data_IF_726653473478
#
_entry.id   IF_726653473478
#
_cell.length_a   1.000
_cell.length_b   1.000
_cell.length_c   1.000
_cell.angle_alpha   90.00
_cell.angle_beta   90.00
_cell.angle_gamma   90.00
#
_symmetry.space_group_name_H-M   'P 1'
#
loop_
_entity.id
_entity.type
_entity.pdbx_description
1 polymer ?
#
# COMPACT_ATOMS: atom_id res chain seq x y z
N UNK A 1 32.57 -71.32 26.71
CA UNK A 1 31.03 -71.33 26.48
C UNK A 1 30.60 -70.00 26.01
N UNK A 2 30.51 -69.58 25.13
CA UNK A 2 29.45 -69.67 24.21
C UNK A 2 28.63 -68.20 24.35
N UNK A 3 28.30 -67.25 24.12
CA UNK A 3 28.27 -66.92 22.63
C UNK A 3 27.62 -65.45 22.44
N UNK A 4 28.47 -64.56 21.47
CA UNK A 4 27.48 -63.80 20.66
C UNK A 4 26.34 -63.24 20.40
N UNK A 5 25.30 -62.37 20.35
CA UNK A 5 24.67 -61.46 20.02
C UNK A 5 24.58 -60.55 19.78
N UNK A 6 24.36 -59.46 18.74
CA UNK A 6 24.09 -58.37 18.33
C UNK A 6 22.80 -57.87 18.23
N UNK A 7 22.66 -56.45 19.18
CA UNK A 7 21.65 -55.82 19.03
C UNK A 7 21.77 -54.27 18.63
N UNK A 8 21.68 -54.31 17.03
CA UNK A 8 21.92 -53.03 16.52
C UNK A 8 21.09 -52.24 16.79
N UNK A 9 21.04 -51.09 17.54
CA UNK A 9 19.90 -49.69 18.18
C UNK A 9 20.11 -48.71 17.21
N UNK A 10 19.83 -48.61 15.79
CA UNK A 10 20.03 -47.61 14.95
C UNK A 10 19.88 -45.96 15.33
N UNK A 11 21.16 -45.60 15.03
CA UNK A 11 21.27 -44.19 14.54
C UNK A 11 19.62 -43.40 14.60
N UNK A 12 19.27 -42.22 15.39
CA UNK A 12 17.75 -41.51 14.23
C UNK A 12 18.34 -40.82 13.25
N UNK A 13 18.13 -40.99 12.00
CA UNK A 13 18.85 -39.47 10.73
C UNK A 13 18.25 -38.74 11.21
N UNK A 14 19.03 -37.35 11.45
CA UNK A 14 18.68 -36.20 11.77
C UNK A 14 17.25 -35.58 10.79
N UNK A 15 16.45 -34.76 11.51
CA UNK A 15 15.12 -33.81 10.78
C UNK A 15 16.11 -32.45 10.70
N UNK A 16 16.90 -32.86 8.93
CA UNK A 16 17.29 -31.83 7.95
C UNK A 16 16.46 -32.26 6.97
N UNK A 17 15.83 -31.27 6.18
CA UNK A 17 15.85 -32.03 4.52
C UNK A 17 14.14 -32.97 4.46
N UNK A 18 12.71 -32.18 4.75
CA UNK A 18 11.81 -32.37 3.99
C UNK A 18 12.10 -30.91 3.20
N UNK A 19 12.23 -30.81 1.88
CA UNK A 19 11.80 -30.15 0.40
C UNK A 19 10.21 -29.54 1.18
N UNK A 20 9.78 -28.84 1.39
CA UNK A 20 9.24 -27.83 1.42
C UNK A 20 8.54 -27.38 0.24
N UNK A 21 8.12 -27.84 -1.11
CA UNK A 21 7.77 -27.26 -2.14
C UNK A 21 7.13 -25.93 -1.96
N UNK A 22 7.62 -24.89 -1.79
CA UNK A 22 7.28 -23.37 -1.94
C UNK A 22 6.91 -23.33 -3.18
N UNK A 23 6.32 -23.88 -3.51
CA UNK A 23 5.78 -22.86 -5.19
C UNK A 23 5.39 -21.54 -5.19
N UNK A 24 6.15 -20.67 -5.73
CA UNK A 24 6.23 -19.37 -5.25
C UNK A 24 5.24 -18.69 -5.36
N UNK A 25 4.18 -18.10 -4.06
CA UNK A 25 3.09 -17.68 -3.55
C UNK A 25 2.71 -16.33 -4.51
N UNK A 26 2.03 -16.51 -5.72
CA UNK A 26 2.07 -14.99 -6.34
C UNK A 26 2.04 -13.60 -5.94
N UNK A 27 3.03 -13.23 -6.18
CA UNK A 27 3.00 -11.64 -5.12
C UNK A 27 1.65 -10.71 -5.64
N UNK A 28 0.64 -10.65 -4.46
CA UNK A 28 -0.43 -10.26 -4.43
C UNK A 28 -0.15 -8.25 -5.43
N UNK A 29 0.85 -7.45 -4.91
CA UNK A 29 0.69 -6.45 -6.01
C UNK A 29 1.29 -6.84 -7.02
N UNK A 30 1.85 -7.52 -7.95
CA UNK A 30 2.33 -7.71 -9.39
C UNK A 30 1.42 -8.58 -9.47
N UNK A 31 0.19 -9.53 -9.27
CA UNK A 31 -1.37 -9.94 -9.79
C UNK A 31 -2.09 -8.47 -9.53
N UNK A 32 -2.09 -7.50 -8.76
CA UNK A 32 -2.71 -6.44 -8.99
C UNK A 32 -2.60 -5.25 -10.13
N UNK A 33 -1.01 -5.64 -10.49
CA UNK A 33 -0.30 -4.69 -11.05
C UNK A 33 -0.54 -5.51 -12.88
N UNK A 34 -0.58 -7.00 -12.71
CA UNK A 34 -0.70 -7.36 -14.10
C UNK A 34 0.46 -8.31 -14.51
N UNK A 35 1.54 -7.61 -13.23
CA UNK A 35 2.82 -8.01 -13.84
C UNK A 35 3.20 -9.44 -13.91
N UNK A 36 3.45 -10.40 -14.83
CA UNK A 36 3.53 -11.99 -14.95
C UNK A 36 5.07 -11.76 -14.19
N UNK A 37 5.45 -13.43 -13.90
CA UNK A 37 6.96 -13.45 -13.22
C UNK A 37 8.27 -12.98 -14.53
N UNK A 38 7.55 -12.92 -15.37
CA UNK A 38 8.35 -13.03 -16.94
C UNK A 38 9.05 -11.60 -17.66
N UNK A 39 7.91 -10.68 -16.69
CA UNK A 39 7.83 -9.62 -16.96
C UNK A 39 8.76 -8.14 -16.33
N UNK A 40 10.09 -7.32 -16.98
CA UNK A 40 10.90 -6.88 -16.53
C UNK A 40 10.60 -6.01 -15.27
N UNK A 41 9.15 -5.64 -14.96
CA UNK A 41 9.61 -5.03 -13.68
C UNK A 41 8.83 -6.17 -12.79
N UNK A 42 8.77 -7.47 -12.91
CA UNK A 42 9.31 -8.38 -11.80
C UNK A 42 10.68 -8.68 -11.22
N UNK A 43 11.59 -8.53 -12.10
CA UNK A 43 12.86 -8.71 -11.99
C UNK A 43 13.75 -7.53 -11.21
N UNK A 44 13.01 -6.22 -11.54
CA UNK A 44 13.38 -5.27 -11.22
C UNK A 44 12.74 -4.93 -9.32
N UNK A 45 11.24 -5.37 -8.92
CA UNK A 45 10.94 -5.70 -7.86
C UNK A 45 11.75 -6.90 -6.91
N UNK A 46 12.36 -7.80 -7.97
CA UNK A 46 13.30 -9.00 -7.13
C UNK A 46 14.63 -8.50 -6.55
N UNK A 47 15.06 -7.03 -7.05
CA UNK A 47 16.45 -5.93 -6.46
C UNK A 47 16.22 -5.56 -4.94
N UNK A 48 15.11 -5.85 -4.32
CA UNK A 48 13.86 -4.90 -2.93
C UNK A 48 13.03 -6.66 -2.47
N UNK A 49 13.99 -7.35 -2.10
CA UNK A 49 13.67 -9.01 -1.48
C UNK A 49 12.71 -8.75 -0.56
N UNK A 50 13.16 -8.20 0.97
CA UNK A 50 12.48 -7.75 1.57
C UNK A 50 11.19 -6.86 1.42
N UNK A 51 11.65 -5.87 0.54
CA UNK A 51 10.13 -5.28 0.56
C UNK A 51 9.05 -6.27 -0.19
N UNK A 52 9.11 -7.02 -0.85
CA UNK A 52 8.35 -7.95 -1.34
C UNK A 52 7.66 -9.01 -0.46
N UNK A 53 8.67 -9.38 0.44
CA UNK A 53 8.47 -10.28 1.45
C UNK A 53 7.54 -9.75 2.72
N UNK A 54 8.02 -8.35 3.06
CA UNK A 54 7.44 -7.91 4.17
C UNK A 54 5.74 -7.21 3.71
N UNK A 55 5.57 -7.42 2.20
CA UNK A 55 4.12 -6.39 1.92
C UNK A 55 3.36 -8.39 1.79
N UNK A 56 3.38 -9.28 1.62
CA UNK A 56 2.99 -10.23 1.70
C UNK A 56 2.47 -10.88 3.07
N UNK A 57 3.88 -10.38 3.86
CA UNK A 57 3.25 -10.90 5.55
C UNK A 57 2.66 -9.91 6.07
N UNK A 58 2.60 -8.10 6.12
CA UNK A 58 1.89 -7.57 6.24
C UNK A 58 0.03 -7.91 5.11
N UNK A 59 0.21 -8.39 4.28
CA UNK A 59 -1.24 -8.71 3.58
C UNK A 59 -1.71 -10.31 4.11
N UNK A 60 -0.65 -11.25 4.68
CA UNK A 60 -1.04 -12.35 5.44
C UNK A 60 -1.88 -11.41 6.78
N UNK A 61 -1.01 -10.64 7.55
CA UNK A 61 -1.41 -10.48 8.89
C UNK A 61 -2.74 -9.47 9.12
N UNK A 62 -3.09 -9.14 7.88
CA UNK A 62 -4.07 -7.98 7.77
C UNK A 62 -5.62 -8.60 7.51
N UNK A 63 -5.30 -9.04 5.81
CA UNK A 63 -6.41 -9.92 5.74
C UNK A 63 -6.62 -11.44 6.14
N UNK A 64 -5.76 -12.46 6.52
CA UNK A 64 -5.80 -13.48 6.69
C UNK A 64 -5.44 -13.76 8.03
N UNK A 65 -5.52 -13.39 9.03
CA UNK A 65 -4.80 -13.41 10.30
C UNK A 65 -5.15 -14.91 10.52
N UNK A 66 -4.18 -15.87 11.31
CA UNK A 66 -4.32 -17.06 11.62
C UNK A 66 -5.67 -16.96 12.94
N UNK A 67 -6.11 -16.32 13.11
CA UNK A 67 -6.77 -16.20 14.25
C UNK A 67 -7.55 -14.90 14.14
N UNK A 68 -8.43 -14.83 13.56
CA UNK A 68 -9.58 -13.46 12.79
C UNK A 68 -9.96 -12.35 14.42
N UNK A 69 -10.54 -13.29 14.78
CA UNK A 69 -11.26 -13.10 16.20
C UNK A 69 -12.64 -12.64 15.97
N UNK A 70 -13.38 -11.28 16.46
CA UNK A 70 -14.31 -10.83 16.16
C UNK A 70 -14.25 -9.90 14.96
N UNK A 71 -13.29 -9.56 14.57
CA UNK A 71 -12.95 -8.83 13.34
C UNK A 71 -12.69 -10.06 11.84
N UNK A 72 -13.57 -10.38 11.50
CA UNK A 72 -13.88 -11.63 10.60
C UNK A 72 -12.96 -11.36 9.07
N UNK A 73 -12.64 -12.60 8.61
CA UNK A 73 -12.34 -12.65 7.25
C UNK A 73 -13.44 -11.96 6.38
N UNK A 74 -14.73 -12.43 6.45
CA UNK A 74 -15.77 -11.43 5.81
C UNK A 74 -15.61 -9.47 5.46
N UNK A 75 -15.51 -9.50 7.05
CA UNK A 75 -15.52 -8.15 7.10
C UNK A 75 -14.08 -7.49 6.79
N UNK A 76 -13.27 -8.08 6.94
CA UNK A 76 -11.88 -7.88 6.30
C UNK A 76 -12.02 -7.66 4.75
N UNK A 77 -12.31 -8.55 3.81
CA UNK A 77 -12.38 -8.59 2.56
C UNK A 77 -13.85 -7.49 2.27
N UNK A 78 -14.53 -7.17 3.12
CA UNK A 78 -15.73 -5.93 2.43
C UNK A 78 -14.71 -4.70 2.31
N UNK A 79 -14.10 -4.79 3.59
CA UNK A 79 -12.94 -3.46 3.88
C UNK A 79 -12.31 -2.98 2.36
N UNK A 80 -11.67 -4.57 2.55
CA UNK A 80 -10.51 -4.41 0.91
C UNK A 80 -10.93 -4.02 0.15
N UNK A 81 -12.43 -5.04 -0.67
CA UNK A 81 -13.13 -4.70 -2.14
C UNK A 81 -13.69 -3.27 -1.95
N UNK A 82 -14.20 -2.59 -0.75
CA UNK A 82 -14.64 -0.83 -0.95
C UNK A 82 -13.46 -0.56 -1.28
N UNK A 83 -12.27 -0.25 -0.40
CA UNK A 83 -11.22 0.26 -0.86
C UNK A 83 -10.55 0.40 -2.17
N UNK A 84 -10.58 -1.58 -2.47
CA UNK A 84 -10.15 -1.14 -3.80
C UNK A 84 -11.03 -0.02 -5.12
N UNK A 85 -12.44 -0.50 -4.81
CA UNK A 85 -13.49 0.25 -5.63
C UNK A 85 -13.16 1.82 -5.60
N UNK A 86 -12.56 2.45 -4.78
CA UNK A 86 -12.27 3.87 -4.09
C UNK A 86 -11.10 4.34 -4.86
N UNK A 87 -10.11 3.58 -5.11
CA UNK A 87 -8.83 3.46 -5.32
C UNK A 87 -9.06 3.95 -7.14
N UNK A 88 -10.24 3.22 -7.81
CA UNK A 88 -10.65 2.85 -9.39
C UNK A 88 -9.76 1.67 -9.88
N UNK A 89 -9.42 1.03 -9.14
CA UNK A 89 -8.46 -0.28 -9.55
C UNK A 89 -9.56 -1.68 -9.84
N UNK A 90 -9.91 -1.63 -10.98
CA UNK A 90 -10.60 -2.52 -11.73
C UNK A 90 -10.09 -4.18 -11.66
N UNK A 91 -9.03 -4.38 -11.53
CA UNK A 91 -8.63 -5.49 -11.31
C UNK A 91 -8.34 -5.78 -9.86
N UNK A 92 -7.88 -4.77 -8.85
CA UNK A 92 -7.98 -5.42 -7.15
C UNK A 92 -9.56 -5.10 -6.59
N UNK A 93 -10.36 -4.05 -7.27
CA UNK A 93 -11.83 -4.80 -6.74
C UNK A 93 -12.19 -6.40 -7.15
N UNK A 94 -12.35 -6.80 -8.55
CA UNK A 94 -12.63 -8.04 -8.76
C UNK A 94 -11.96 -8.66 -7.70
N UNK A 95 -10.28 -8.77 -7.89
CA UNK A 95 -9.96 -9.65 -6.85
C UNK A 95 -10.10 -9.90 -4.98
N UNK A 96 -10.63 -8.54 -4.95
CA UNK A 96 -11.24 -8.74 -3.65
C UNK A 96 -12.78 -8.65 -3.50
N UNK A 97 -13.33 -8.83 -4.27
CA UNK A 97 -14.91 -9.08 -4.51
C UNK A 97 -14.87 -10.65 -4.31
N UNK A 98 -13.64 -11.13 -5.27
CA UNK A 98 -13.62 -12.47 -5.41
C UNK A 98 -13.45 -12.70 -4.06
N UNK A 99 -12.46 -13.03 -3.37
CA UNK A 99 -12.18 -13.20 -1.65
C UNK A 99 -13.65 -13.26 -0.85
N UNK A 100 -14.00 -11.80 -1.25
CA UNK A 100 -15.50 -11.37 0.10
C UNK A 100 -16.30 -12.45 -0.87
N UNK A 101 -16.84 -12.73 -2.04
CA UNK A 101 -17.75 -13.95 -2.01
C UNK A 101 -17.25 -15.23 -2.12
N UNK A 102 -16.50 -15.65 -1.95
CA UNK A 102 -15.76 -16.81 -0.95
C UNK A 102 -16.05 -16.69 0.23
N UNK A 103 -16.01 -15.52 1.44
CA UNK A 103 -16.48 -15.57 2.79
C UNK A 103 -17.89 -15.50 2.78
N UNK A 104 -18.73 -14.60 1.85
CA UNK A 104 -19.89 -14.10 2.06
C UNK A 104 -20.35 -13.74 0.91
N UNK A 105 -20.72 -14.57 -0.22
CA UNK A 105 -21.66 -13.82 -1.44
C UNK A 105 -23.08 -13.09 -1.44
N UNK A 106 -23.50 -12.69 -0.29
CA UNK A 106 -24.40 -11.47 -0.40
C UNK A 106 -23.92 -10.23 0.00
N UNK A 107 -22.42 -10.08 0.79
CA UNK A 107 -21.80 -8.72 0.64
C UNK A 107 -21.51 -8.49 -0.72
N UNK A 108 -21.19 -9.25 -1.38
CA UNK A 108 -19.64 -8.84 -2.46
C UNK A 108 -21.09 -7.48 -3.18
N UNK A 109 -22.02 -7.71 -3.72
CA UNK A 109 -22.55 -6.93 -4.52
C UNK A 109 -23.06 -5.20 -4.18
N UNK A 110 -23.43 -5.41 -2.90
CA UNK A 110 -23.48 -4.61 -1.54
C UNK A 110 -22.55 -3.63 -1.45
N UNK A 111 -20.91 -3.89 -1.00
CA UNK A 111 -20.14 -3.66 -1.11
C UNK A 111 -19.71 -2.70 -2.25
N UNK A 112 -19.51 -3.35 -3.55
CA UNK A 112 -19.56 -2.97 -4.61
C UNK A 112 -20.18 -1.46 -5.28
N UNK A 113 -21.61 -2.03 -4.90
CA UNK A 113 -22.60 -0.60 -4.87
C UNK A 113 -22.15 0.65 -3.98
N UNK A 114 -21.97 0.18 -2.83
CA UNK A 114 -20.99 1.25 -1.97
C UNK A 114 -19.89 2.11 -2.34
N UNK A 115 -18.95 1.25 -3.08
CA UNK A 115 -17.96 1.77 -2.91
C UNK A 115 -18.25 2.81 -4.57
N UNK A 116 -18.76 2.15 -5.36
CA UNK A 116 -19.17 2.63 -6.82
C UNK A 116 -20.19 4.56 -6.32
N UNK A 117 -21.50 3.95 -5.40
CA UNK A 117 -22.18 5.26 -4.89
C UNK A 117 -21.37 6.24 -4.39
N UNK A 118 -19.87 6.00 -3.52
CA UNK A 118 -18.97 6.59 -2.62
C UNK A 118 -17.96 7.20 -3.33
N UNK A 119 -17.88 7.22 -4.40
CA UNK A 119 -16.66 7.14 -5.41
C UNK A 119 -16.52 8.94 -5.39
N UNK A 120 -14.90 9.40 -4.88
CA UNK A 120 -14.83 10.67 -4.44
C UNK A 120 -13.53 11.16 -5.14
N UNK A 121 -13.46 12.32 -6.09
CA UNK A 121 -11.89 13.00 -6.29
C UNK A 121 -10.84 12.95 -5.39
N UNK A 122 -9.36 12.20 -5.46
CA UNK A 122 -8.71 13.15 -4.35
C UNK A 122 -8.96 12.89 -2.49
N UNK A 123 -7.83 12.76 -1.72
CA UNK A 123 -8.02 12.79 -0.33
C UNK A 123 -8.25 14.90 -0.48
N UNK A 124 -9.21 14.90 0.09
CA UNK A 124 -10.05 16.41 0.21
C UNK A 124 -10.03 17.15 1.68
N UNK A 125 -10.50 17.80 2.14
CA UNK A 125 -10.53 18.12 3.39
C UNK A 125 -10.15 19.20 3.73
N UNK A 126 -10.52 19.82 5.60
CA UNK A 126 -9.58 21.24 5.66
C UNK A 126 -8.73 20.89 6.37
N UNK A 127 -7.87 22.08 6.03
CA UNK A 127 -6.10 22.56 7.00
C UNK A 127 -6.53 22.53 8.03
N UNK A 128 -6.34 22.36 9.53
CA UNK A 128 -6.64 23.23 10.64
C UNK A 128 -5.35 24.22 11.06
N UNK A 129 -4.16 24.69 9.96
CA UNK A 129 -3.29 25.45 10.18
C UNK A 129 -3.62 26.92 9.38
N UNK A 130 -3.56 27.70 9.91
CA UNK A 130 -4.30 28.68 9.36
C UNK A 130 -3.31 29.10 8.00
N UNK A 131 -2.13 28.53 7.93
CA UNK A 131 -1.28 29.34 6.63
C UNK A 131 -1.85 28.53 5.75
N UNK A 132 -2.35 27.25 5.84
CA UNK A 132 -2.85 26.25 4.66
C UNK A 132 -4.33 26.25 4.54
N UNK A 133 -5.11 27.11 5.19
CA UNK A 133 -6.37 27.51 5.23
C UNK A 133 -7.24 27.57 3.45
N UNK A 134 -6.36 28.42 2.71
CA UNK A 134 -6.93 28.78 1.35
C UNK A 134 -6.32 27.07 0.32
N UNK A 135 -5.99 26.25 0.98
CA UNK A 135 -5.31 25.13 0.07
C UNK A 135 -6.74 23.53 0.58
N UNK A 136 -7.75 23.98 1.71
CA UNK A 136 -8.70 23.56 2.04
C UNK A 136 -9.55 23.05 0.89
N UNK A 137 -10.31 22.08 0.79
CA UNK A 137 -11.42 21.43 -0.40
C UNK A 137 -12.54 20.96 0.33
N UNK A 138 -13.51 21.68 0.74
CA UNK A 138 -14.23 21.37 1.69
C UNK A 138 -14.85 19.93 0.82
N UNK A 139 -15.07 18.84 1.74
CA UNK A 139 -15.88 17.57 1.26
C UNK A 139 -17.30 17.25 2.36
N UNK A 140 -18.05 16.51 1.88
CA UNK A 140 -18.92 16.35 2.73
C UNK A 140 -18.56 14.84 3.06
N UNK A 141 -19.02 14.56 4.32
CA UNK A 141 -18.36 13.33 4.83
C UNK A 141 -19.44 11.79 4.03
N UNK A 142 -18.88 11.13 3.11
CA UNK A 142 -20.13 9.89 2.81
C UNK A 142 -20.44 9.47 4.24
N UNK A 143 -21.73 8.62 3.98
CA UNK A 143 -22.33 8.12 5.10
C UNK A 143 -22.84 7.03 4.05
N UNK A 144 -23.02 5.61 4.62
CA UNK A 144 -23.65 4.74 3.81
C UNK A 144 -25.54 4.71 3.87
N UNK A 145 -25.78 4.71 2.99
CA UNK A 145 -27.42 4.96 2.89
C UNK A 145 -28.24 3.72 3.70
N UNK A 146 -29.53 4.11 4.12
CA UNK A 146 -30.47 3.03 4.79
C UNK A 146 -30.60 1.99 4.04
N UNK A 147 -30.37 1.76 3.22
CA UNK A 147 -30.68 0.26 2.29
C UNK A 147 -29.80 -0.46 2.20
N UNK A 148 -28.20 0.53 2.19
CA UNK A 148 -26.90 -0.34 2.46
C UNK A 148 -26.98 -0.63 3.60
N UNK A 149 -26.54 0.36 4.83
CA UNK A 149 -27.07 -0.19 6.30
C UNK A 149 -27.32 -1.57 6.52
N UNK A 150 -29.14 -1.49 6.05
CA UNK A 150 -29.79 -2.41 6.16
C UNK A 150 -29.01 -3.99 6.09
N UNK A 151 -28.46 -3.69 4.67
CA UNK A 151 -27.61 -4.73 3.96
C UNK A 151 -26.46 -5.65 4.79
N UNK A 152 -25.79 -4.27 5.45
CA UNK A 152 -24.42 -4.92 5.76
C UNK A 152 -24.20 -5.15 7.51
N UNK A 153 -25.44 -4.38 8.11
CA UNK A 153 -25.61 -3.95 9.49
C UNK A 153 -24.52 -3.16 10.16
N UNK A 154 -25.04 -2.45 11.18
CA UNK A 154 -24.37 -1.31 11.78
C UNK A 154 -22.53 -1.04 11.84
N UNK A 155 -22.49 -2.47 12.27
CA UNK A 155 -21.00 -2.46 12.42
C UNK A 155 -19.84 -2.53 11.03
N UNK A 156 -20.50 -3.12 10.57
CA UNK A 156 -19.81 -3.14 9.21
C UNK A 156 -20.21 -1.95 8.22
N UNK A 157 -21.23 -1.07 8.37
CA UNK A 157 -21.37 0.37 7.71
C UNK A 157 -20.50 1.06 8.44
N UNK A 158 -20.21 0.90 9.56
CA UNK A 158 -19.39 1.92 10.26
C UNK A 158 -17.85 1.63 9.79
N UNK A 159 -17.95 0.86 9.64
CA UNK A 159 -16.17 0.35 9.22
C UNK A 159 -16.04 0.73 7.76
N UNK A 160 -17.27 0.70 7.04
CA UNK A 160 -16.75 1.36 5.38
C UNK A 160 -17.29 2.82 5.86
N UNK A 161 -17.88 3.69 6.43
CA UNK A 161 -17.55 5.01 6.71
C UNK A 161 -16.11 5.35 6.70
N UNK A 162 -15.90 4.81 7.76
CA UNK A 162 -14.44 5.14 8.37
C UNK A 162 -13.44 4.80 7.20
N UNK A 163 -13.62 3.47 6.27
CA UNK A 163 -12.08 3.84 5.47
C UNK A 163 -12.62 4.68 4.42
N UNK A 164 -13.97 5.27 4.01
CA UNK A 164 -13.83 6.09 2.88
C UNK A 164 -13.46 7.49 3.61
N UNK A 165 -13.29 8.16 4.80
CA UNK A 165 -12.94 8.67 5.67
C UNK A 165 -11.39 9.08 5.58
N UNK A 166 -10.72 7.41 6.03
CA UNK A 166 -9.47 7.56 5.96
C UNK A 166 -8.40 7.69 4.06
N UNK A 167 -9.72 7.37 3.39
CA UNK A 167 -9.18 6.65 1.94
C UNK A 167 -9.35 8.30 1.12
N UNK A 168 -10.70 9.58 1.46
CA UNK A 168 -11.12 10.54 0.80
C UNK A 168 -10.83 11.41 1.69
N UNK A 169 -10.56 11.51 3.09
CA UNK A 169 -10.48 12.92 3.72
C UNK A 169 -9.80 12.44 5.10
N UNK A 170 -8.54 11.85 5.03
CA UNK A 170 -7.50 11.60 6.25
C UNK A 170 -6.94 12.80 7.13
N UNK A 171 -6.93 13.89 6.32
CA UNK A 171 -7.07 14.66 7.50
C UNK A 171 -7.45 15.56 8.62
N UNK A 172 -9.13 14.72 8.30
CA UNK A 172 -10.35 15.23 8.82
C UNK A 172 -10.54 13.94 9.56
N UNK A 173 -9.92 12.99 10.66
CA UNK A 173 -9.90 11.95 11.03
C UNK A 173 -9.75 12.42 12.70
N UNK A 174 -10.60 11.91 13.27
CA UNK A 174 -10.99 12.57 14.81
C UNK A 174 -11.67 11.91 15.74
N UNK A 175 -11.53 12.27 17.19
CA UNK A 175 -11.85 11.17 18.31
C UNK A 175 -13.44 10.91 18.06
N UNK A 176 -14.17 11.86 17.33
CA UNK A 176 -15.77 11.74 16.58
C UNK A 176 -15.91 10.56 16.06
N UNK A 177 -14.88 10.42 15.32
CA UNK A 177 -14.59 9.27 13.79
C UNK A 177 -14.77 8.18 14.85
N UNK A 178 -13.72 7.81 15.40
CA UNK A 178 -13.35 7.12 16.68
C UNK A 178 -14.70 6.10 17.51
N UNK A 179 -15.27 7.11 18.10
CA UNK A 179 -16.46 7.21 18.87
C UNK A 179 -17.26 6.46 18.13
N UNK A 180 -17.76 6.78 17.27
CA UNK A 180 -19.02 6.48 15.82
C UNK A 180 -18.64 4.77 15.40
N UNK A 181 -17.05 4.78 15.59
CA UNK A 181 -17.37 3.20 15.39
C UNK A 181 -17.15 2.28 16.58
N UNK A 182 -17.03 2.85 17.66
CA UNK A 182 -17.44 2.31 19.41
C UNK A 182 -18.34 2.59 19.73
N UNK A 183 -19.35 2.98 19.10
CA UNK A 183 -21.17 3.08 19.22
C UNK A 183 -21.22 2.06 18.21
N UNK A 184 -21.23 1.79 17.08
CA UNK A 184 -21.10 0.57 16.34
C UNK A 184 -20.66 -0.68 16.56
N UNK A 185 -19.77 -0.77 17.83
CA UNK A 185 -19.84 -2.09 18.26
C UNK A 185 -18.28 -2.69 18.05
N UNK A 186 -17.55 -1.88 17.28
CA UNK A 186 -16.09 -1.87 17.48
C UNK A 186 -15.29 -2.00 18.70
N UNK A 187 -14.12 -2.93 19.30
CA UNK A 187 -13.65 -2.57 19.95
C UNK A 187 -12.31 -1.54 20.15
N UNK A 188 -11.28 -1.00 20.59
CA UNK A 188 -10.34 -0.13 19.89
C UNK A 188 -9.16 -1.19 19.48
N UNK A 189 -9.18 -2.48 19.73
CA UNK A 189 -8.05 -3.12 19.13
C UNK A 189 -8.32 -2.93 17.70
N UNK A 190 -9.93 -3.54 17.38
CA UNK A 190 -10.37 -3.85 16.01
C UNK A 190 -10.46 -2.25 15.28
N UNK A 191 -10.58 -1.13 15.93
CA UNK A 191 -10.29 0.03 15.51
C UNK A 191 -8.94 0.23 14.94
N UNK A 192 -7.88 -0.04 15.28
CA UNK A 192 -6.63 0.07 15.89
C UNK A 192 -6.31 -0.97 13.64
N UNK A 193 -7.16 -2.05 14.31
CA UNK A 193 -6.99 -2.99 12.92
C UNK A 193 -7.39 -2.77 11.70
N UNK A 194 -8.84 -2.08 12.13
CA UNK A 194 -9.35 -1.57 10.34
C UNK A 194 -8.86 -0.56 10.15
N UNK A 195 -7.58 0.47 10.85
CA UNK A 195 -7.39 1.81 10.40
C UNK A 195 -6.16 1.20 10.00
N UNK A 196 -5.55 0.47 10.28
CA UNK A 196 -3.84 -0.36 9.69
C UNK A 196 -4.79 -1.30 8.25
N UNK A 197 -5.02 -2.24 8.47
CA UNK A 197 -5.97 -2.98 7.37
C UNK A 197 -6.22 -1.36 6.28
N UNK A 198 -6.68 -0.50 6.58
CA UNK A 198 -7.31 0.59 5.12
C UNK A 198 -5.52 0.98 4.86
N UNK A 199 -5.10 1.66 5.73
CA UNK A 199 -3.55 2.03 5.28
C UNK A 199 -2.66 1.16 4.26
N UNK A 200 -2.82 0.00 4.53
CA UNK A 200 -1.74 -1.06 3.87
C UNK A 200 -2.56 -1.02 2.48
N UNK A 201 -3.81 -1.32 2.31
CA UNK A 201 -4.57 -1.30 1.09
C UNK A 201 -4.67 -0.28 0.21
N UNK A 202 -4.28 1.19 0.94
CA UNK A 202 -4.13 2.38 0.53
C UNK A 202 -2.32 2.31 -0.20
N UNK A 203 -1.57 1.75 0.60
CA UNK A 203 -0.01 1.31 0.23
C UNK A 203 -0.24 0.21 -1.08
N UNK A 204 -0.89 -0.72 -0.55
CA UNK A 204 -0.83 -1.93 -1.70
C UNK A 204 -1.15 -1.39 -3.58
N UNK A 205 -2.19 -1.01 -2.98
CA UNK A 205 -3.30 -0.29 -4.41
C UNK A 205 -2.15 0.98 -5.03
N UNK A 206 -1.88 2.05 -4.22
CA UNK A 206 -0.89 3.23 -4.88
C UNK A 206 0.68 1.92 -5.59
N UNK A 207 0.89 1.70 -4.94
CA UNK A 207 2.49 0.59 -5.66
C UNK A 207 1.87 -0.11 -7.11
N UNK A 208 0.85 -0.71 -6.50
CA UNK A 208 0.29 -1.58 -8.27
C UNK A 208 0.13 -0.50 -8.95
N UNK A 209 -0.61 0.53 -8.88
CA UNK A 209 -1.19 1.40 -9.63
C UNK A 209 0.20 2.43 -10.38
N UNK A 210 0.70 2.58 -9.50
CA UNK A 210 2.27 2.83 -10.16
C UNK A 210 3.25 1.69 -11.08
N UNK A 211 3.29 0.67 -10.49
CA UNK A 211 3.66 -0.23 -11.67
C UNK A 211 2.80 -0.40 -12.82
N UNK A 212 1.28 -0.22 -12.84
CA UNK A 212 1.10 -0.03 -14.43
C UNK A 212 1.17 0.93 -14.75
N UNK A 213 1.45 1.82 -14.64
CA UNK A 213 1.67 3.60 -15.04
C UNK A 213 3.34 2.81 -15.86
N UNK A 214 3.75 2.70 -14.68
CA UNK A 214 5.16 2.25 -15.63
C UNK A 214 5.58 0.84 -16.23
N UNK A 215 4.87 0.10 -16.13
CA UNK A 215 4.44 -0.96 -17.60
C UNK A 215 3.30 -0.54 -19.15
N UNK A 216 2.92 0.39 -18.86
CA UNK A 216 2.39 1.35 -20.11
C UNK A 216 3.82 2.60 -20.31
N UNK A 217 4.49 2.58 -19.92
CA UNK A 217 5.30 3.39 -20.15
C UNK A 217 7.14 2.91 -20.62
N UNK A 218 7.11 1.51 -21.19
CA UNK A 218 8.51 1.36 -21.28
C UNK A 218 9.76 2.28 -22.05
N UNK A 219 10.87 2.28 -21.07
CA UNK A 219 11.98 2.96 -21.64
C UNK A 219 12.49 2.32 -22.85
N UNK A 220 11.76 3.79 -23.88
CA UNK A 220 12.08 3.27 -25.32
C UNK A 220 13.73 3.69 -25.06
N UNK A 221 14.91 4.06 -24.22
CA UNK A 221 15.95 4.85 -24.57
C UNK A 221 17.37 3.86 -23.84
N UNK A 222 17.82 3.37 -24.32
CA UNK A 222 19.29 2.68 -23.68
C UNK A 222 19.90 3.93 -23.45
N UNK A 223 20.17 4.02 -21.58
CA UNK A 223 20.67 4.87 -20.90
C UNK A 223 22.15 5.05 -21.40
N UNK A 224 21.93 5.88 -22.47
CA UNK A 224 23.08 6.47 -23.39
C UNK A 224 24.22 7.53 -22.37
N UNK A 225 25.47 7.32 -22.32
CA UNK A 225 26.24 8.00 -21.36
C UNK A 225 25.98 9.14 -21.40
N UNK A 226 25.72 10.05 -21.18
CA UNK A 226 25.41 11.62 -21.30
C UNK A 226 25.43 12.87 -20.51
N UNK A 227 25.69 11.87 -18.95
CA UNK A 227 26.11 12.45 -18.10
C UNK A 227 28.07 12.93 -18.08
N UNK A 228 28.42 11.67 -18.62
CA UNK A 228 29.89 12.24 -18.82
C UNK A 228 30.81 13.46 -20.00
N UNK A 229 29.83 14.00 -20.58
CA UNK A 229 30.49 14.80 -21.88
C UNK A 229 30.09 16.39 -21.37
N UNK A 230 29.41 16.71 -20.22
CA UNK A 230 29.05 18.22 -20.32
C UNK A 230 29.87 18.50 -18.79
N UNK A 231 30.95 17.56 -18.23
CA UNK A 231 31.51 17.66 -17.17
C UNK A 231 33.12 17.99 -17.53
N UNK A 232 33.44 17.75 -18.49
CA UNK A 232 34.60 18.30 -19.48
C UNK A 232 34.50 19.50 -19.68
N UNK A 233 34.10 19.63 -20.22
CA UNK A 233 33.55 21.61 -21.54
C UNK A 233 33.68 22.33 -20.03
N UNK A 234 33.66 22.15 -18.85
CA UNK A 234 33.56 23.23 -17.66
C UNK A 234 34.27 23.69 -17.04
N UNK A 235 35.32 22.03 -17.44
CA UNK A 235 37.03 22.65 -16.37
C UNK A 235 37.81 23.24 -17.23
N UNK A 236 37.73 23.43 -18.74
CA UNK A 236 38.85 23.64 -19.51
C UNK A 236 38.29 25.44 -19.68
N UNK A 237 37.46 25.84 -19.38
CA UNK A 237 36.75 27.65 -19.97
C UNK A 237 37.37 28.02 -18.42
N UNK A 238 37.45 27.59 -16.95
CA UNK A 238 37.55 28.26 -15.70
C UNK A 238 38.98 28.61 -15.42
N UNK A 239 40.18 27.65 -16.26
CA UNK A 239 41.66 27.95 -16.29
C UNK A 239 42.22 29.06 -16.79
N UNK A 240 41.45 29.70 -17.99
CA UNK A 240 42.05 30.69 -18.24
C UNK A 240 41.69 32.07 -18.25
N UNK A 241 40.62 31.85 -17.27
CA UNK A 241 39.71 33.33 -16.61
C UNK A 241 40.75 34.07 -15.68
N UNK A 242 41.69 33.71 -15.02
CA UNK A 242 42.14 34.03 -13.95
C UNK A 242 43.38 34.74 -13.48
N UNK A 243 43.62 35.05 -14.71
CA UNK A 243 44.96 35.55 -14.76
C UNK A 243 45.12 36.91 -15.56
N UNK A 244 44.29 37.89 -15.56
CA UNK A 244 44.33 39.24 -15.64
C UNK A 244 43.66 40.27 -14.95
N UNK A 245 43.52 41.05 -13.97
CA UNK A 245 43.42 41.94 -12.82
C UNK A 245 44.22 43.21 -12.13
N UNK A 246 43.87 44.33 -12.93
CA UNK A 246 45.36 44.99 -12.00
C UNK A 246 44.48 45.64 -10.78
N UNK A 247 45.24 45.82 -9.71
CA UNK A 247 45.46 46.70 -8.09
C UNK A 247 44.95 48.04 -7.86
N UNK A 248 43.73 48.26 -7.62
CA UNK A 248 43.33 49.68 -7.20
C UNK A 248 43.99 50.57 -6.23
N UNK A 249 44.13 52.29 -7.33
CA UNK A 249 44.57 52.86 -6.36
C UNK A 249 43.78 53.47 -5.14
N UNK A 250 44.99 54.16 -3.96
CA UNK A 250 44.06 54.41 -2.82
C UNK A 250 44.32 56.61 -3.09
N UNK A 251 42.33 57.06 -2.35
CA UNK A 251 42.68 58.15 -1.97
C UNK A 251 41.27 58.06 -1.12
N UNK A 252 41.04 58.97 0.01
CA UNK A 252 41.58 60.30 0.11
C UNK A 252 40.64 60.80 1.36
N UNK A 253 40.38 61.58 2.04
CA UNK A 253 39.83 62.14 3.41
C UNK A 253 39.11 63.80 2.59
N UNK A 254 38.21 63.67 3.92
CA UNK A 254 37.73 64.93 3.90
C UNK A 254 36.41 64.98 3.39
N UNK A 255 35.37 65.56 3.72
CA UNK A 255 34.83 65.93 5.29
C UNK A 255 33.46 65.54 6.16
#
# INVERSE_FOLDING_TARGET
MTGSDTARTADAPGADDAPGADAPRADVIDLLAGITPDHPLSRVRDLRPDARANAQRSFAALLEPADPGAFGYAERYAVAAFVAGLHGSARAAAFYADLLGDADAGLAPVVDRAARDSAAAGPTGAYREPGLADESVPAHPWQPDAATRDALGTRLAAALAHAHLLVSRPRESSPAALRALGAAGWTPDEIVSLSQLVAFLSFQLRVAWGLTVLAATPADQPVGASASASASASVSASASASADAPAPAPEGATR
#
